data_IF_138178502771
#
_entry.id   IF_138178502771
#
_cell.length_a   1.000
_cell.length_b   1.000
_cell.length_c   1.000
_cell.angle_alpha   90.00
_cell.angle_beta   90.00
_cell.angle_gamma   90.00
#
_symmetry.space_group_name_H-M   'P 1'
#
loop_
_entity.id
_entity.type
_entity.pdbx_description
1 polymer ?
#
# COMPACT_ATOMS: atom_id res chain seq x y z
N UNK A 1 -65.28 9.44 -42.89
CA UNK A 1 -65.16 10.83 -43.04
C UNK A 1 -64.17 11.51 -42.42
N UNK A 2 -63.49 12.64 -42.77
CA UNK A 2 -62.97 13.75 -42.18
C UNK A 2 -63.40 15.12 -41.87
N UNK A 3 -62.64 16.09 -42.29
CA UNK A 3 -61.15 16.26 -42.04
C UNK A 3 -61.29 17.67 -40.95
N UNK A 4 -59.74 17.87 -41.19
CA UNK A 4 -58.91 19.31 -40.87
C UNK A 4 -58.98 20.34 -39.64
N UNK A 5 -58.25 20.81 -38.85
CA UNK A 5 -57.24 21.73 -39.76
C UNK A 5 -55.88 22.27 -39.03
N UNK A 6 -55.09 22.21 -39.33
CA UNK A 6 -53.59 23.25 -39.50
C UNK A 6 -53.74 24.27 -38.78
N UNK A 7 -52.86 24.98 -38.10
CA UNK A 7 -52.30 26.18 -38.44
C UNK A 7 -51.13 26.28 -37.79
N UNK A 8 -50.19 26.34 -38.73
CA UNK A 8 -48.91 27.12 -38.20
C UNK A 8 -48.89 28.79 -37.76
N UNK A 9 -48.16 29.20 -37.11
CA UNK A 9 -47.70 30.50 -37.22
C UNK A 9 -46.21 30.03 -36.55
N UNK A 10 -45.14 30.71 -37.33
CA UNK A 10 -44.37 31.32 -37.42
C UNK A 10 -44.26 32.51 -36.83
N UNK A 11 -43.18 33.28 -36.19
CA UNK A 11 -43.11 34.61 -35.78
C UNK A 11 -41.13 34.07 -35.44
N UNK A 12 -40.25 34.40 -36.12
CA UNK A 12 -39.18 35.51 -36.50
C UNK A 12 -38.52 36.26 -35.44
N UNK A 13 -37.48 35.70 -35.61
CA UNK A 13 -35.80 36.48 -35.29
C UNK A 13 -35.98 37.53 -35.51
N UNK A 14 -35.49 38.60 -34.52
CA UNK A 14 -34.46 39.71 -34.47
C UNK A 14 -33.22 39.41 -34.53
N UNK A 15 -32.35 39.67 -35.54
CA UNK A 15 -30.98 39.63 -35.10
C UNK A 15 -30.70 40.89 -34.50
N UNK A 16 -29.45 41.20 -34.54
CA UNK A 16 -28.29 42.54 -34.44
C UNK A 16 -28.01 42.99 -33.07
N UNK A 17 -26.68 42.81 -33.28
CA UNK A 17 -25.31 43.90 -32.71
C UNK A 17 -25.21 43.70 -31.27
N UNK A 18 -24.20 43.73 -31.02
CA UNK A 18 -22.88 44.25 -30.96
C UNK A 18 -21.78 44.10 -30.38
N UNK A 19 -20.60 43.96 -31.08
CA UNK A 19 -19.20 43.43 -30.75
C UNK A 19 -18.40 45.13 -30.71
N UNK A 20 -18.24 45.34 -29.40
CA UNK A 20 -17.45 46.28 -28.92
C UNK A 20 -17.03 45.73 -27.50
N UNK A 21 -15.55 45.25 -27.22
CA UNK A 21 -14.17 45.80 -26.29
C UNK A 21 -14.60 45.60 -24.93
N UNK A 22 -13.68 44.71 -24.54
CA UNK A 22 -13.03 44.70 -23.44
C UNK A 22 -11.38 43.92 -23.85
N UNK A 23 -10.95 44.87 -24.68
CA UNK A 23 -9.07 45.21 -24.23
C UNK A 23 -9.00 46.29 -23.62
N UNK A 24 -8.53 46.37 -22.44
CA UNK A 24 -7.29 47.07 -22.04
C UNK A 24 -7.92 46.98 -20.29
N UNK A 25 -7.37 45.83 -19.92
CA UNK A 25 -6.69 45.73 -17.78
C UNK A 25 -6.21 44.42 -17.93
N UNK A 26 -4.85 44.47 -18.69
CA UNK A 26 -3.51 44.10 -17.98
C UNK A 26 -2.74 44.44 -18.96
N UNK A 27 -1.88 45.16 -18.05
CA UNK A 27 -0.87 46.11 -18.45
C UNK A 27 -0.26 47.11 -17.57
N UNK A 28 -0.43 46.79 -16.03
CA UNK A 28 0.53 47.37 -14.89
C UNK A 28 0.41 46.66 -13.73
N UNK A 29 1.34 45.69 -13.50
CA UNK A 29 1.94 45.11 -12.33
C UNK A 29 2.77 44.04 -12.83
N UNK A 30 3.75 44.62 -13.62
CA UNK A 30 5.40 44.18 -13.53
C UNK A 30 6.16 45.27 -13.88
N UNK A 31 6.61 45.63 -12.85
CA UNK A 31 7.85 46.65 -12.32
C UNK A 31 7.74 47.00 -11.35
N UNK A 32 8.09 46.55 -10.11
CA UNK A 32 8.38 47.35 -9.08
C UNK A 32 8.47 45.66 -7.72
N UNK A 33 9.79 45.55 -7.59
CA UNK A 33 10.82 44.87 -6.88
C UNK A 33 11.84 43.64 -6.88
N UNK A 34 12.87 44.23 -7.74
CA UNK A 34 13.80 43.88 -7.17
C UNK A 34 14.91 44.75 -6.26
N UNK A 35 15.32 45.38 -5.48
CA UNK A 35 15.62 46.50 -4.81
C UNK A 35 15.76 46.31 -3.01
N UNK A 36 15.71 45.48 -2.37
CA UNK A 36 15.68 44.73 -1.10
C UNK A 36 16.25 43.76 -0.17
N UNK A 37 16.68 42.77 -1.11
CA UNK A 37 17.94 42.02 -0.97
C UNK A 37 19.17 42.23 -0.67
N UNK A 38 19.81 43.21 -0.52
CA UNK A 38 21.45 43.06 -0.57
C UNK A 38 21.92 44.00 0.39
N UNK A 39 21.40 44.27 1.97
CA UNK A 39 21.99 44.84 2.27
C UNK A 39 22.03 44.14 4.52
N UNK A 40 22.07 43.09 4.06
CA UNK A 40 22.31 41.96 5.37
C UNK A 40 23.23 41.04 5.43
N UNK A 41 24.78 41.31 4.96
CA UNK A 41 25.58 40.31 5.06
C UNK A 41 26.72 40.73 5.22
N UNK A 42 26.78 41.80 5.83
CA UNK A 42 28.41 41.90 6.79
C UNK A 42 28.10 42.96 7.84
N UNK A 43 27.87 41.55 8.94
CA UNK A 43 27.85 41.84 10.33
C UNK A 43 28.12 40.83 11.18
N UNK A 44 29.33 40.72 12.03
CA UNK A 44 29.73 39.76 13.01
C UNK A 44 30.58 38.47 12.13
N UNK A 45 32.02 38.99 12.05
CA UNK A 45 33.26 37.85 12.84
C UNK A 45 33.50 38.75 13.56
N UNK A 46 33.08 38.34 14.97
CA UNK A 46 34.17 38.45 16.15
C UNK A 46 34.27 37.39 16.80
N UNK A 47 35.61 36.78 16.41
CA UNK A 47 35.98 35.71 17.47
C UNK A 47 36.03 35.99 19.13
N UNK A 48 35.33 34.83 19.40
CA UNK A 48 35.26 34.67 21.13
C UNK A 48 36.25 33.00 21.29
N UNK A 49 37.09 33.31 21.14
CA UNK A 49 38.23 31.36 21.32
C UNK A 49 38.13 31.30 22.80
N UNK A 50 37.03 30.31 23.01
CA UNK A 50 36.80 29.39 24.30
C UNK A 50 38.43 28.99 24.84
N UNK A 51 38.79 28.59 25.83
CA UNK A 51 40.15 27.96 26.29
C UNK A 51 39.48 26.59 26.17
N UNK A 52 39.94 25.78 25.87
CA UNK A 52 40.07 24.31 25.81
C UNK A 52 40.92 23.81 27.47
N UNK A 53 39.65 22.70 27.67
CA UNK A 53 40.17 22.07 28.66
C UNK A 53 41.01 21.30 28.61
N UNK A 54 41.79 21.22 29.97
CA UNK A 54 42.94 20.53 30.14
C UNK A 54 43.18 19.50 30.14
N UNK A 55 43.82 18.47 29.59
CA UNK A 55 44.17 17.29 29.19
C UNK A 55 44.30 15.80 29.96
N UNK A 56 43.21 15.92 31.21
CA UNK A 56 43.37 14.96 32.07
C UNK A 56 44.67 13.83 31.61
N UNK A 57 45.11 13.73 32.57
CA UNK A 57 46.41 12.49 32.15
C UNK A 57 45.93 11.20 32.99
N UNK A 58 46.33 9.79 32.24
CA UNK A 58 45.49 8.68 32.19
C UNK A 58 46.16 8.04 33.32
N UNK A 59 45.14 7.94 34.25
CA UNK A 59 44.99 6.96 35.53
C UNK A 59 45.64 5.60 35.30
N UNK A 60 46.54 5.12 35.41
CA UNK A 60 46.72 3.29 35.42
C UNK A 60 45.90 2.84 35.86
N UNK A 61 45.63 1.33 35.37
CA UNK A 61 44.65 0.12 35.40
C UNK A 61 44.84 -0.26 36.53
N UNK A 62 43.76 -0.65 37.16
CA UNK A 62 43.94 -1.23 38.48
C UNK A 62 44.37 -3.01 38.04
N UNK A 63 45.38 -3.93 38.99
CA UNK A 63 46.04 -4.78 38.67
C UNK A 63 44.91 -5.71 39.00
N UNK A 64 44.67 -6.86 38.05
CA UNK A 64 43.98 -7.59 37.95
C UNK A 64 44.16 -8.96 38.92
N UNK A 65 43.41 -9.18 39.69
CA UNK A 65 42.69 -10.26 40.26
C UNK A 65 42.28 -11.49 39.66
N UNK A 66 43.46 -12.40 39.29
CA UNK A 66 42.17 -13.76 38.56
C UNK A 66 41.23 -14.65 39.55
N UNK A 67 40.39 -14.56 39.20
CA UNK A 67 39.37 -15.23 39.85
C UNK A 67 38.61 -16.06 38.72
N UNK A 68 39.20 -17.14 38.31
CA UNK A 68 38.36 -17.58 37.43
C UNK A 68 37.12 -18.27 37.88
N UNK A 69 36.02 -17.64 37.09
CA UNK A 69 34.53 -17.81 37.08
C UNK A 69 34.41 -18.29 35.70
N UNK A 70 34.20 -19.75 35.82
CA UNK A 70 33.23 -20.81 35.02
C UNK A 70 32.32 -19.97 34.78
N UNK A 71 31.68 -19.10 33.30
CA UNK A 71 30.93 -18.60 32.94
C UNK A 71 30.34 -19.89 32.07
N UNK A 72 29.24 -20.50 32.76
CA UNK A 72 28.25 -21.21 32.30
C UNK A 72 27.18 -20.63 31.13
N UNK A 73 27.61 -20.03 29.75
CA UNK A 73 26.69 -19.67 28.83
C UNK A 73 25.40 -20.47 28.56
N UNK A 74 24.64 -19.97 29.43
CA UNK A 74 23.21 -20.76 29.57
C UNK A 74 22.67 -19.82 28.09
N UNK A 75 23.12 -20.94 27.00
CA UNK A 75 22.32 -20.68 25.56
C UNK A 75 20.78 -20.33 25.93
N UNK A 76 19.84 -19.59 25.77
CA UNK A 76 18.50 -19.66 25.70
C UNK A 76 18.25 -20.06 24.48
N UNK A 77 17.67 -21.41 23.92
CA UNK A 77 17.59 -21.57 23.05
C UNK A 77 15.77 -21.27 22.98
N UNK A 78 15.99 -20.28 22.57
CA UNK A 78 13.98 -20.29 21.79
C UNK A 78 13.66 -21.55 21.50
N UNK A 79 12.57 -22.25 21.85
CA UNK A 79 11.62 -23.25 21.14
C UNK A 79 11.95 -22.86 20.10
N UNK A 80 11.77 -23.62 19.10
CA UNK A 80 11.42 -23.79 17.30
C UNK A 80 10.19 -23.18 17.20
N UNK A 81 10.06 -22.78 16.27
CA UNK A 81 8.18 -21.69 15.85
C UNK A 81 7.65 -23.08 15.99
N UNK A 82 7.05 -23.01 16.77
CA UNK A 82 5.42 -23.89 16.64
C UNK A 82 4.64 -24.39 15.31
N UNK A 83 5.36 -25.26 14.62
CA UNK A 83 4.84 -25.24 12.82
C UNK A 83 3.74 -25.46 13.05
N UNK A 84 3.00 -24.10 12.55
CA UNK A 84 1.40 -23.93 12.07
C UNK A 84 1.17 -24.28 11.05
N UNK A 85 0.12 -25.68 10.91
CA UNK A 85 -0.25 -25.59 9.31
C UNK A 85 -1.64 -25.99 9.50
N UNK A 86 -2.17 -25.98 8.94
CA UNK A 86 -3.75 -26.44 8.38
C UNK A 86 -3.95 -27.72 7.52
N UNK A 87 -4.67 -28.25 7.69
CA UNK A 87 -4.93 -29.63 6.75
C UNK A 87 -6.35 -30.01 6.14
N UNK A 88 -6.31 -30.03 5.09
CA UNK A 88 -7.82 -30.60 4.18
C UNK A 88 -8.44 -31.75 5.52
N UNK A 89 -9.78 -32.24 4.54
CA UNK A 89 -10.69 -33.16 5.25
C UNK A 89 -9.79 -34.30 4.63
N UNK A 90 -8.86 -34.59 4.20
CA UNK A 90 -8.19 -35.59 3.72
C UNK A 90 -6.74 -35.62 4.47
N UNK A 91 -6.15 -34.49 5.03
CA UNK A 91 -5.03 -34.65 5.61
C UNK A 91 -3.72 -34.29 5.22
N UNK A 92 -4.14 -33.58 3.82
CA UNK A 92 -3.48 -32.88 3.09
C UNK A 92 -2.89 -31.51 3.60
N UNK A 93 -1.82 -30.64 3.11
CA UNK A 93 -1.05 -30.04 4.03
C UNK A 93 -2.26 -28.87 3.19
N UNK A 94 -2.96 -27.99 3.41
CA UNK A 94 -4.02 -26.95 2.54
C UNK A 94 -2.52 -25.49 2.62
N UNK A 95 -2.07 -24.99 4.18
CA UNK A 95 -1.01 -24.11 4.35
C UNK A 95 -0.29 -24.54 5.37
N UNK A 96 1.17 -24.52 5.34
CA UNK A 96 2.09 -24.02 6.59
C UNK A 96 2.80 -23.14 7.01
N UNK A 97 3.14 -22.27 7.98
CA UNK A 97 3.86 -21.71 8.66
C UNK A 97 5.58 -22.04 8.07
N UNK A 98 6.36 -21.29 7.77
CA UNK A 98 7.56 -21.82 7.16
C UNK A 98 8.63 -20.49 8.52
N UNK A 99 8.02 -19.32 8.67
CA UNK A 99 8.89 -18.27 9.37
C UNK A 99 7.88 -17.17 9.75
N UNK A 100 8.23 -16.10 10.87
CA UNK A 100 7.63 -14.99 11.09
C UNK A 100 8.27 -14.13 11.42
N UNK A 101 8.13 -12.29 11.19
CA UNK A 101 8.77 -11.47 11.43
C UNK A 101 8.56 -10.42 12.35
N UNK A 102 8.87 -9.88 12.98
CA UNK A 102 8.50 -8.72 13.77
C UNK A 102 7.72 -7.73 12.65
N UNK A 103 6.70 -7.18 13.57
CA UNK A 103 5.73 -6.41 12.28
C UNK A 103 4.81 -5.02 13.40
N UNK A 104 5.56 -3.67 13.01
CA UNK A 104 4.59 -2.77 13.40
C UNK A 104 3.33 -2.89 14.10
N UNK A 105 2.94 -3.34 15.44
CA UNK A 105 1.31 -3.59 15.85
C UNK A 105 0.68 -2.10 16.06
N UNK A 106 1.32 -1.10 15.52
CA UNK A 106 0.64 0.12 15.11
C UNK A 106 0.18 0.45 13.36
N UNK A 107 0.62 -0.42 12.59
CA UNK A 107 0.55 -0.03 11.54
C UNK A 107 -1.22 -0.75 10.95
N UNK A 108 -1.72 -0.11 10.66
CA UNK A 108 -2.99 -0.60 10.26
C UNK A 108 -2.91 -0.77 8.80
N UNK A 109 -2.52 -1.55 8.30
CA UNK A 109 -2.10 -2.46 7.08
C UNK A 109 -3.54 -2.14 5.98
N UNK A 110 -3.22 -1.56 5.06
CA UNK A 110 -3.78 -1.58 4.20
C UNK A 110 -3.28 -1.59 2.89
N UNK A 111 -2.13 -1.85 2.23
CA UNK A 111 -1.61 -2.30 1.01
C UNK A 111 0.08 -3.13 1.75
N UNK A 112 0.29 -3.94 1.38
CA UNK A 112 1.34 -4.81 1.23
C UNK A 112 2.17 -5.41 -0.37
N UNK A 113 3.48 -4.80 -0.17
CA UNK A 113 4.04 -5.80 -1.75
C UNK A 113 5.94 -5.88 -1.18
N UNK A 114 6.21 -7.12 -1.83
CA UNK A 114 7.68 -7.27 -1.32
C UNK A 114 8.11 -6.59 -2.87
N UNK A 115 9.31 -6.10 -2.98
CA UNK A 115 10.31 -5.48 -3.79
C UNK A 115 11.67 -5.99 -3.76
N UNK A 116 12.57 -5.88 -4.27
CA UNK A 116 14.03 -6.63 -4.55
C UNK A 116 14.61 -6.33 -3.56
N UNK A 117 15.95 -7.36 -2.96
CA UNK A 117 16.10 -7.77 -1.39
C UNK A 117 15.54 -7.79 -0.43
N UNK A 118 14.25 -8.48 -0.58
CA UNK A 118 13.52 -8.70 0.88
C UNK A 118 13.26 -7.24 1.16
N UNK A 119 12.91 -6.66 1.08
CA UNK A 119 12.36 -4.91 1.61
C UNK A 119 10.84 -5.19 0.97
N UNK A 120 10.44 -4.90 2.31
CA UNK A 120 8.59 -4.45 2.16
C UNK A 120 8.22 -3.78 1.86
N UNK A 121 7.17 -2.89 0.80
CA UNK A 121 6.54 -1.95 1.15
C UNK A 121 5.21 -2.17 1.44
N UNK A 122 4.67 -0.43 2.59
CA UNK A 122 3.76 -1.17 3.18
C UNK A 122 2.80 0.39 3.21
N UNK A 123 1.87 0.31 2.58
CA UNK A 123 1.16 1.10 2.87
C UNK A 123 0.08 1.19 4.38
N UNK A 124 -0.13 2.23 4.98
CA UNK A 124 -0.96 2.06 6.22
C UNK A 124 -1.97 3.15 6.01
N UNK A 125 -3.40 2.85 7.12
CA UNK A 125 -4.34 4.02 6.75
C UNK A 125 -4.47 4.35 8.07
N UNK A 126 -5.38 4.99 8.68
CA UNK A 126 -6.03 6.01 9.71
C UNK A 126 -5.66 7.42 9.51
N UNK A 127 -6.89 8.46 9.59
CA UNK A 127 -6.46 9.79 9.09
C UNK A 127 -5.39 10.43 9.94
N UNK A 128 -4.61 11.17 9.60
CA UNK A 128 -3.73 11.81 10.62
C UNK A 128 -2.57 10.96 10.63
N UNK A 129 -2.74 9.34 10.50
CA UNK A 129 -1.69 8.20 10.57
C UNK A 129 -1.29 7.54 9.47
N UNK A 130 -1.69 7.98 8.37
CA UNK A 130 -1.32 6.74 6.94
C UNK A 130 0.12 7.45 6.34
N UNK A 131 1.09 6.79 6.09
CA UNK A 131 1.91 6.49 5.66
C UNK A 131 2.26 5.21 4.39
N UNK A 132 3.09 5.68 3.27
CA UNK A 132 3.97 4.83 2.58
C UNK A 132 5.37 5.04 3.61
N UNK A 133 5.15 3.32 3.91
CA UNK A 133 6.78 2.69 4.17
C UNK A 133 7.69 1.39 3.56
N UNK A 134 9.23 1.99 3.63
CA UNK A 134 9.68 0.66 3.24
C UNK A 134 10.57 0.04 4.58
N UNK A 135 10.05 -1.09 4.47
CA UNK A 135 10.62 -2.10 5.76
C UNK A 135 11.25 -3.08 5.41
N UNK A 136 12.57 -3.27 6.28
CA UNK A 136 13.58 -4.61 6.26
C UNK A 136 12.67 -5.64 7.05
N UNK A 137 12.32 -6.86 5.96
CA UNK A 137 11.25 -7.49 6.20
C UNK A 137 11.97 -8.61 7.69
N UNK A 138 13.41 -8.95 7.61
CA UNK A 138 14.07 -9.95 8.55
C UNK A 138 13.92 -9.21 10.33
N UNK A 139 13.85 -8.17 9.93
CA UNK A 139 13.93 -6.98 11.38
C UNK A 139 12.61 -6.65 12.15
N UNK A 140 11.78 -6.17 10.94
CA UNK A 140 10.63 -5.29 10.84
C UNK A 140 10.52 -3.63 11.29
N UNK A 141 12.46 -3.36 10.96
CA UNK A 141 12.70 -1.92 10.36
C UNK A 141 12.04 -1.05 10.14
N UNK A 142 11.51 -0.04 10.28
CA UNK A 142 11.00 0.94 9.17
C UNK A 142 12.57 1.90 8.37
N UNK A 143 12.71 1.31 7.50
CA UNK A 143 14.17 2.10 6.37
C UNK A 143 13.56 3.64 6.39
N UNK A 144 12.66 3.78 5.63
CA UNK A 144 12.03 5.35 5.35
C UNK A 144 10.19 4.82 5.27
N UNK A 145 9.65 5.77 5.40
CA UNK A 145 8.65 6.24 5.71
C UNK A 145 7.93 7.87 5.12
N UNK A 146 6.72 7.98 3.98
CA UNK A 146 6.42 9.18 4.30
C UNK A 146 4.83 9.60 4.68
N UNK A 147 4.41 10.30 5.20
CA UNK A 147 3.13 10.52 5.70
C UNK A 147 2.27 11.35 4.69
N UNK A 148 1.07 10.92 4.32
CA UNK A 148 0.28 11.34 3.98
C UNK A 148 -0.19 12.44 4.67
N UNK A 149 -1.02 13.55 3.86
CA UNK A 149 -1.50 14.69 4.33
C UNK A 149 -2.91 13.70 5.72
N UNK A 150 -3.08 14.50 6.62
CA UNK A 150 -4.23 14.71 7.71
C UNK A 150 -5.20 14.42 7.52
N UNK A 151 -5.86 14.54 6.18
CA UNK A 151 -7.22 14.32 5.49
C UNK A 151 -7.36 13.12 4.76
N UNK A 152 -6.27 12.48 4.69
CA UNK A 152 -6.15 11.38 3.31
C UNK A 152 -6.03 10.21 4.37
N UNK A 153 -6.43 8.91 4.00
CA UNK A 153 -6.72 7.67 4.78
C UNK A 153 -5.80 6.80 3.77
N UNK A 154 -5.15 6.28 3.95
CA UNK A 154 -4.29 6.21 2.60
C UNK A 154 -4.60 3.83 2.67
N UNK A 155 -4.32 3.39 2.20
CA UNK A 155 -5.18 2.51 1.27
C UNK A 155 -3.88 1.35 0.51
N UNK A 156 -4.53 0.68 -0.54
CA UNK A 156 -4.03 -0.39 -1.39
C UNK A 156 -2.37 0.23 -2.06
N UNK A 157 -1.59 -0.66 -2.09
CA UNK A 157 -0.01 -0.31 -2.90
C UNK A 157 0.22 -1.18 -3.82
N UNK A 158 0.68 -0.79 -4.94
CA UNK A 158 1.42 -1.71 -5.47
C UNK A 158 2.73 -0.92 -6.67
N UNK A 159 3.66 -2.31 -6.54
CA UNK A 159 5.04 -1.42 -7.42
C UNK A 159 5.17 -1.73 -8.54
N UNK A 160 5.20 -0.49 -9.56
CA UNK A 160 5.40 -0.72 -10.85
C UNK A 160 7.18 -0.39 -11.05
N UNK A 161 7.49 -0.76 -12.58
CA UNK A 161 8.51 -0.89 -13.39
C UNK A 161 9.71 -0.84 -12.42
N UNK A 162 9.99 -2.50 -12.51
CA UNK A 162 11.07 -2.91 -11.73
C UNK A 162 11.22 -2.34 -10.51
N UNK A 163 10.33 -2.29 -9.34
CA UNK A 163 10.74 -1.79 -7.97
C UNK A 163 10.39 -0.43 -8.50
N UNK A 164 10.74 0.61 -9.30
CA UNK A 164 11.23 1.91 -9.31
C UNK A 164 10.27 3.29 -8.75
N UNK A 165 8.79 3.07 -8.81
CA UNK A 165 7.47 3.24 -8.44
C UNK A 165 6.51 2.73 -7.76
N UNK A 166 5.96 3.10 -7.18
CA UNK A 166 4.65 2.68 -5.73
C UNK A 166 3.47 3.52 -6.27
N UNK A 167 2.25 2.82 -6.32
CA UNK A 167 1.33 3.79 -6.72
C UNK A 167 0.60 3.08 -4.95
N UNK A 168 -0.29 3.99 -4.35
CA UNK A 168 -0.80 4.43 -3.34
C UNK A 168 -2.15 4.93 -3.44
N UNK A 169 -3.42 4.12 -2.95
CA UNK A 169 -4.55 4.77 -3.42
C UNK A 169 -4.94 5.24 -2.10
N UNK A 170 -6.12 6.13 -1.71
CA UNK A 170 -7.04 6.50 -0.55
C UNK A 170 -8.15 6.17 -0.61
N UNK A 171 -8.47 5.70 0.57
CA UNK A 171 -10.31 5.72 0.61
C UNK A 171 -11.20 6.49 0.03
N UNK A 172 -11.91 7.44 0.85
CA UNK A 172 -12.63 8.38 0.06
C UNK A 172 -12.00 9.59 -0.56
N UNK A 173 -11.22 9.70 -0.50
CA UNK A 173 -10.46 11.00 -0.76
C UNK A 173 -10.18 10.74 -2.57
N UNK A 174 -10.14 9.31 -3.32
CA UNK A 174 -10.11 9.31 -4.84
C UNK A 174 -9.39 9.64 -5.19
N UNK A 175 -8.15 10.10 -4.46
CA UNK A 175 -6.54 10.30 -4.65
C UNK A 175 -5.73 9.23 -4.73
N UNK A 176 -5.13 9.20 -5.68
CA UNK A 176 -3.86 8.08 -6.06
C UNK A 176 -2.65 9.21 -6.21
N UNK A 177 -1.51 8.55 -5.69
CA UNK A 177 -0.50 8.78 -5.44
C UNK A 177 0.43 8.14 -5.96
N UNK A 178 1.55 8.39 -6.70
CA UNK A 178 2.81 7.38 -7.57
C UNK A 178 3.66 8.20 -6.36
N UNK A 179 4.64 7.24 -6.17
CA UNK A 179 6.06 7.67 -5.35
C UNK A 179 7.25 6.94 -5.96
N UNK A 180 8.32 7.96 -5.85
CA UNK A 180 9.41 7.02 -6.48
C UNK A 180 10.05 6.30 -4.48
N UNK A 181 10.23 5.34 -5.43
CA UNK A 181 10.78 4.23 -3.85
C UNK A 181 11.95 4.37 -3.37
N UNK A 182 12.57 5.03 -4.15
CA UNK A 182 14.37 5.35 -3.52
C UNK A 182 14.24 6.65 -2.48
N UNK A 183 13.69 7.92 -3.20
CA UNK A 183 13.79 9.08 -2.78
C UNK A 183 12.21 9.23 -1.97
N UNK A 184 10.81 8.61 -2.33
CA UNK A 184 9.87 8.41 -1.43
C UNK A 184 9.47 9.92 -1.67
N UNK A 185 9.53 10.53 -2.96
CA UNK A 185 9.62 11.92 -3.27
C UNK A 185 8.08 11.62 -4.44
N UNK A 186 6.79 12.52 -4.40
CA UNK A 186 5.65 11.87 -4.65
C UNK A 186 6.21 12.82 -6.13
N UNK A 187 6.00 11.78 -7.38
CA UNK A 187 6.05 11.97 -8.70
C UNK A 187 5.00 12.22 -9.26
N UNK A 188 3.57 11.63 -8.97
CA UNK A 188 2.43 11.94 -9.72
C UNK A 188 0.97 11.99 -8.88
N UNK A 189 -0.13 12.66 -8.91
CA UNK A 189 -1.20 12.52 -8.23
C UNK A 189 -2.27 12.19 -9.19
N UNK A 190 -3.26 11.46 -9.41
CA UNK A 190 -4.59 10.96 -9.90
C UNK A 190 -5.69 11.31 -9.34
N UNK A 191 -6.54 11.01 -9.86
CA UNK A 191 -8.10 11.19 -9.49
C UNK A 191 -8.88 9.96 -10.07
N UNK A 192 -9.21 8.98 -9.55
CA UNK A 192 -10.09 7.82 -9.76
C UNK A 192 -11.72 7.92 -9.21
N UNK A 193 -12.35 6.93 -9.77
CA UNK A 193 -13.84 6.78 -9.16
C UNK A 193 -13.55 5.13 -9.67
N UNK A 194 -14.88 5.08 -8.70
CA UNK A 194 -15.11 3.38 -8.60
C UNK A 194 -16.56 3.08 -7.75
N UNK A 195 -17.45 2.11 -8.12
CA UNK A 195 -18.51 2.04 -7.74
C UNK A 195 -18.94 2.40 -6.65
N UNK A 196 -18.11 2.67 -5.41
CA UNK A 196 -18.42 2.43 -4.26
C UNK A 196 -17.54 4.23 -4.14
N UNK A 197 -17.00 4.89 -4.79
CA UNK A 197 -16.26 5.78 -5.01
C UNK A 197 -14.96 5.54 -3.53
N UNK A 198 -14.35 4.56 -3.90
CA UNK A 198 -13.29 4.03 -2.57
C UNK A 198 -12.46 3.27 -3.29
N UNK A 199 -11.23 3.87 -3.48
CA UNK A 199 -9.78 3.07 -3.05
C UNK A 199 -9.42 1.60 -2.24
N UNK A 200 -9.74 1.04 -2.23
CA UNK A 200 -9.09 0.05 -1.12
C UNK A 200 -7.96 -0.93 -1.49
N UNK A 201 -7.85 -1.87 -2.45
CA UNK A 201 -6.76 -2.83 -2.96
C UNK A 201 -6.21 -2.22 -4.42
N UNK A 202 -4.83 -2.68 -4.33
CA UNK A 202 -4.32 -2.88 -5.81
C UNK A 202 -3.14 -3.54 -6.14
N UNK A 203 -2.88 -4.17 -7.44
CA UNK A 203 -2.38 -4.60 -7.73
C UNK A 203 -1.92 -4.92 -9.25
N UNK A 204 -0.58 -5.14 -9.42
CA UNK A 204 -0.14 -4.72 -10.98
C UNK A 204 0.07 -6.22 -11.47
N UNK A 205 -0.26 -6.43 -12.93
CA UNK A 205 0.25 -7.55 -13.59
C UNK A 205 1.32 -6.68 -14.76
N UNK A 206 2.41 -7.12 -14.93
CA UNK A 206 3.47 -6.17 -15.69
C UNK A 206 3.40 -6.91 -16.82
N UNK A 207 3.04 -8.18 -17.44
CA UNK A 207 3.11 -8.64 -18.51
C UNK A 207 1.77 -8.03 -19.19
N UNK A 208 0.74 -7.56 -18.71
CA UNK A 208 -0.60 -6.61 -19.52
C UNK A 208 -0.16 -5.34 -19.51
N UNK A 209 0.65 -4.81 -18.56
CA UNK A 209 0.26 -3.45 -17.99
C UNK A 209 -0.83 -3.05 -17.45
N UNK A 210 -1.65 -3.70 -16.65
CA UNK A 210 -3.17 -3.49 -16.12
C UNK A 210 -2.89 -3.73 -14.68
N UNK A 211 -3.66 -2.42 -14.30
CA UNK A 211 -4.27 -2.23 -12.47
C UNK A 211 -5.11 -3.00 -12.30
N UNK A 212 -5.21 -4.00 -10.92
CA UNK A 212 -6.34 -4.56 -10.55
C UNK A 212 -6.27 -3.99 -9.11
N UNK A 213 -7.74 -3.50 -8.96
CA UNK A 213 -8.57 -2.52 -7.91
C UNK A 213 -9.40 -2.91 -7.25
N UNK A 214 -9.45 -2.80 -5.83
CA UNK A 214 -10.96 -3.36 -5.45
C UNK A 214 -11.50 -2.07 -4.76
N UNK A 215 -12.77 -1.52 -3.96
CA UNK A 215 -13.15 -0.73 -3.46
C UNK A 215 -14.25 -1.23 -1.74
N UNK A 216 -14.16 -2.42 -1.84
CA UNK A 216 -15.29 -2.79 -1.51
C UNK A 216 -16.28 -4.06 -1.66
N UNK A 217 -16.38 -3.45 -2.73
CA UNK A 217 -17.87 -4.24 -3.63
C UNK A 217 -17.88 -5.22 -4.20
N UNK A 218 -18.08 -6.48 -4.58
CA UNK A 218 -18.00 -7.78 -5.06
C UNK A 218 -17.51 -7.29 -6.54
N UNK A 219 -16.59 -6.47 -7.31
CA UNK A 219 -16.41 -5.87 -8.41
C UNK A 219 -14.74 -6.05 -7.99
N UNK A 220 -13.98 -6.10 -8.69
CA UNK A 220 -12.57 -5.47 -9.24
C UNK A 220 -12.51 -4.98 -10.69
N UNK A 221 -12.05 -3.45 -10.39
CA UNK A 221 -12.12 -2.82 -12.02
C UNK A 221 -10.50 -3.18 -12.31
N UNK A 222 -10.51 -2.99 -13.84
CA UNK A 222 -9.22 -3.35 -14.68
C UNK A 222 -8.68 -1.97 -15.06
N UNK A 223 -7.85 -1.17 -14.43
CA UNK A 223 -7.23 0.04 -15.25
C UNK A 223 -6.10 -0.42 -15.78
N UNK A 224 -6.19 1.19 -17.06
CA UNK A 224 -4.57 1.09 -17.79
C UNK A 224 -3.41 1.20 -16.99
N UNK A 225 -2.32 0.51 -16.84
CA UNK A 225 -1.03 0.64 -16.15
C UNK A 225 -0.34 2.22 -16.62
N UNK A 226 -0.75 2.85 -17.40
CA UNK A 226 0.14 3.68 -17.71
C UNK A 226 -0.76 4.82 -16.68
N UNK A 227 -0.47 6.18 -16.58
CA UNK A 227 -1.22 7.47 -16.30
C UNK A 227 -1.85 7.87 -17.32
N UNK A 228 -3.34 7.92 -17.32
CA UNK A 228 -3.74 8.57 -16.19
C UNK A 228 -4.67 7.60 -15.43
N UNK A 229 -4.10 5.99 -15.80
CA UNK A 229 -4.48 5.30 -15.08
C UNK A 229 -5.99 4.94 -15.03
N UNK A 230 -6.50 5.23 -16.15
CA UNK A 230 -7.82 5.16 -16.52
C UNK A 230 -8.86 3.38 -17.01
N UNK A 231 -10.26 3.80 -15.93
CA UNK A 231 -10.77 2.28 -15.89
C UNK A 231 -10.77 1.77 -17.12
N UNK A 232 -10.72 0.68 -17.96
CA UNK A 232 -11.15 -0.28 -19.32
C UNK A 232 -11.84 -0.87 -19.30
N UNK A 233 -12.31 -1.70 -17.90
CA UNK A 233 -13.59 -2.91 -17.21
C UNK A 233 -13.36 -2.97 -16.18
N UNK A 234 -14.53 -3.22 -15.83
CA UNK A 234 -14.60 -4.51 -14.17
C UNK A 234 -15.26 -5.39 -14.84
N UNK A 235 -15.12 -6.33 -13.95
CA UNK A 235 -15.86 -7.61 -13.51
C UNK A 235 -16.36 -7.74 -12.10
N UNK A 236 -17.46 -8.53 -11.55
CA UNK A 236 -17.86 -9.48 -10.32
C UNK A 236 -17.20 -10.75 -9.82
N UNK A 237 -16.97 -10.56 -9.07
CA UNK A 237 -16.19 -11.60 -8.13
C UNK A 237 -17.32 -13.02 -7.54
N UNK A 238 -17.27 -14.43 -8.04
CA UNK A 238 -18.36 -15.09 -7.83
C UNK A 238 -17.90 -15.78 -7.09
N UNK A 239 -18.28 -17.06 -6.25
CA UNK A 239 -18.06 -18.11 -6.07
C UNK A 239 -18.14 -19.14 -6.39
N UNK A 240 -17.46 -20.37 -6.51
CA UNK A 240 -17.98 -21.99 -7.20
C UNK A 240 -19.37 -21.85 -7.24
N UNK A 241 -20.52 -21.38 -6.25
CA UNK A 241 -21.56 -21.83 -6.31
C UNK A 241 -22.42 -20.33 -7.20
N UNK A 242 -22.01 -19.32 -7.58
CA UNK A 242 -22.16 -17.97 -8.24
C UNK A 242 -23.16 -17.35 -7.52
N UNK A 243 -22.48 -17.55 -6.30
CA UNK A 243 -22.71 -15.74 -5.16
C UNK A 243 -21.67 -14.93 -5.20
N UNK A 244 -22.20 -13.78 -5.81
CA UNK A 244 -21.43 -12.32 -5.51
C UNK A 244 -20.34 -12.29 -4.01
N UNK A 245 -19.24 -12.16 -4.23
CA UNK A 245 -18.14 -11.81 -2.79
C UNK A 245 -17.70 -10.34 -2.41
N UNK A 246 -18.80 -10.14 -1.71
CA UNK A 246 -18.24 -8.25 -0.99
C UNK A 246 -17.34 -8.20 -0.34
N UNK A 247 -17.05 -6.89 -0.09
CA UNK A 247 -15.64 -6.39 0.72
C UNK A 247 -14.39 -6.77 -0.07
N UNK A 248 -14.21 -7.32 -1.23
CA UNK A 248 -12.92 -7.45 -1.34
C UNK A 248 -11.85 -6.32 -0.90
N UNK A 249 -10.94 -6.53 -0.65
CA UNK A 249 -9.75 -5.48 0.07
C UNK A 249 -8.60 -5.75 -0.71
N UNK A 250 -7.59 -6.25 -0.19
CA UNK A 250 -6.05 -5.85 -0.25
C UNK A 250 -5.83 -7.02 -1.36
N UNK A 251 -5.08 -6.66 -2.71
CA UNK A 251 -5.11 -7.75 -3.32
C UNK A 251 -3.33 -7.95 -3.98
N UNK A 252 -3.06 -9.23 -4.65
CA UNK A 252 -1.49 -9.64 -5.12
C UNK A 252 -1.79 -9.96 -6.42
N UNK A 253 -1.31 -9.94 -7.20
CA UNK A 253 -0.77 -10.20 -8.81
C UNK A 253 0.05 -11.77 -8.56
N UNK A 254 -0.60 -13.29 -8.46
CA UNK A 254 0.13 -13.88 -8.78
C UNK A 254 0.29 -15.27 -9.95
N UNK A 255 1.25 -14.79 -11.39
CA UNK A 255 1.11 -15.97 -12.33
C UNK A 255 -0.44 -16.19 -12.98
N UNK A 256 -0.74 -15.22 -13.12
CA UNK A 256 -2.12 -15.26 -13.95
C UNK A 256 -3.13 -15.04 -13.20
N UNK A 257 -3.45 -14.90 -11.66
CA UNK A 257 -4.52 -15.07 -11.01
C UNK A 257 -4.19 -13.97 -9.92
N UNK A 258 -5.36 -13.67 -8.89
CA UNK A 258 -5.20 -12.07 -8.47
C UNK A 258 -5.30 -13.05 -6.92
N UNK A 259 -4.85 -12.71 -6.29
CA UNK A 259 -4.93 -12.86 -4.63
C UNK A 259 -5.53 -12.34 -3.93
N UNK A 260 -6.58 -12.27 -3.41
CA UNK A 260 -7.62 -11.51 -2.46
C UNK A 260 -7.81 -11.87 -1.17
N UNK A 261 -7.37 -10.25 -0.32
CA UNK A 261 -8.19 -10.26 0.97
C UNK A 261 -9.52 -10.22 1.15
N UNK A 262 -10.17 -10.75 1.88
CA UNK A 262 -11.91 -10.42 2.15
C UNK A 262 -12.31 -9.16 3.40
N UNK A 263 -12.61 -8.20 3.60
CA UNK A 263 -12.75 -7.39 4.84
C UNK A 263 -13.34 -8.06 5.80
N UNK A 264 -12.70 -8.48 7.14
CA UNK A 264 -13.46 -9.12 7.80
C UNK A 264 -13.88 -10.86 7.61
N UNK A 265 -13.14 -11.11 7.17
CA UNK A 265 -13.01 -12.80 6.71
C UNK A 265 -11.97 -13.12 6.66
N UNK A 266 -11.15 -14.08 7.44
CA UNK A 266 -10.24 -14.90 7.12
C UNK A 266 -9.21 -15.85 6.14
N UNK A 267 -10.51 -15.17 5.25
CA UNK A 267 -9.98 -15.85 3.88
C UNK A 267 -9.28 -15.33 2.73
N UNK A 268 -8.08 -16.30 2.13
CA UNK A 268 -7.43 -15.60 1.30
C UNK A 268 -8.10 -16.74 -0.12
N UNK A 269 -9.22 -15.92 -0.93
CA UNK A 269 -9.26 -15.93 -2.13
C UNK A 269 -8.28 -16.10 -3.46
N UNK A 270 -7.56 -17.03 -4.38
CA UNK A 270 -7.30 -16.93 -5.65
C UNK A 270 -8.63 -16.96 -6.61
N UNK A 271 -8.53 -15.25 -7.16
CA UNK A 271 -9.56 -15.31 -8.37
C UNK A 271 -9.08 -15.42 -9.78
N UNK A 272 -9.79 -16.02 -10.88
CA UNK A 272 -9.29 -15.65 -12.02
C UNK A 272 -10.06 -14.61 -12.91
N UNK A 273 -9.18 -13.91 -13.21
CA UNK A 273 -9.23 -12.58 -13.35
C UNK A 273 -10.19 -12.49 -14.96
N UNK A 274 -9.91 -13.54 -15.84
CA UNK A 274 -10.90 -13.69 -17.15
C UNK A 274 -12.04 -13.57 -16.62
N UNK A 275 -12.39 -14.83 -15.66
CA UNK A 275 -13.66 -15.20 -15.73
C UNK A 275 -14.83 -14.64 -14.21
N UNK A 276 -14.05 -14.00 -13.44
CA UNK A 276 -14.36 -13.14 -12.15
C UNK A 276 -14.61 -14.34 -11.07
N UNK A 277 -14.64 -15.45 -11.40
CA UNK A 277 -14.56 -16.82 -10.60
C UNK A 277 -13.59 -17.21 -9.28
N UNK A 278 -14.00 -17.68 -8.01
CA UNK A 278 -12.87 -18.04 -7.12
C UNK A 278 -12.40 -19.30 -7.39
N UNK A 279 -11.17 -19.59 -7.68
CA UNK A 279 -10.69 -21.27 -7.89
C UNK A 279 -10.75 -21.82 -6.99
N UNK A 280 -10.00 -21.32 -6.04
CA UNK A 280 -9.66 -21.82 -4.55
C UNK A 280 -10.12 -20.72 -3.42
N UNK A 281 -9.96 -21.15 -2.25
CA UNK A 281 -10.11 -20.01 -1.14
C UNK A 281 -9.16 -21.60 0.22
N UNK A 282 -8.19 -20.51 1.17
CA UNK A 282 -7.98 -20.77 2.22
C UNK A 282 -7.98 -20.63 3.72
N UNK A 283 -8.39 -20.70 4.20
CA UNK A 283 -9.02 -19.96 6.01
C UNK A 283 -7.67 -20.00 6.32
N UNK A 284 -7.44 -18.93 6.96
CA UNK A 284 -6.11 -18.68 7.88
C UNK A 284 -6.86 -18.20 9.45
N UNK A 285 -8.32 -18.47 9.84
CA UNK A 285 -8.45 -17.73 11.18
C UNK A 285 -7.38 -18.35 11.77
N UNK A 286 -7.12 -19.54 11.96
CA UNK A 286 -6.00 -19.97 13.10
C UNK A 286 -4.45 -19.33 12.26
N UNK A 287 -4.75 -18.32 11.79
CA UNK A 287 -2.64 -18.43 11.71
C UNK A 287 -2.33 -17.08 12.76
N UNK A 288 -3.31 -16.45 13.24
CA UNK A 288 -3.23 -15.69 14.88
C UNK A 288 -3.54 -16.04 15.70
N UNK A 289 -3.46 -16.18 17.04
CA UNK A 289 -4.08 -16.98 17.75
C UNK A 289 -4.67 -16.12 18.26
N UNK A 290 -6.38 -16.36 18.66
CA UNK A 290 -6.92 -15.41 18.73
C UNK A 290 -7.34 -14.00 20.26
N UNK A 291 -6.02 -14.73 21.41
CA UNK A 291 -5.76 -14.04 22.24
C UNK A 291 -4.91 -13.16 21.85
N UNK A 292 -4.06 -12.99 20.66
CA UNK A 292 -3.56 -11.97 20.24
C UNK A 292 -3.94 -11.10 19.29
N UNK A 293 -5.12 -10.72 18.71
CA UNK A 293 -5.88 -10.10 18.26
C UNK A 293 -6.74 -9.39 19.21
N UNK A 294 -6.27 -7.90 19.40
CA UNK A 294 -7.25 -6.96 20.35
C UNK A 294 -7.83 -6.04 20.17
N UNK A 295 -8.34 -6.19 19.01
CA UNK A 295 -9.74 -5.43 18.44
C UNK A 295 -10.23 -6.02 17.48
N UNK A 296 -11.25 -5.86 17.10
CA UNK A 296 -12.57 -6.36 15.50
C UNK A 296 -11.96 -6.01 14.54
N UNK A 297 -10.55 -4.92 14.59
CA UNK A 297 -10.10 -4.28 13.73
C UNK A 297 -9.06 -5.08 13.18
N UNK A 298 -8.29 -5.50 14.00
CA UNK A 298 -6.78 -5.97 14.12
C UNK A 298 -7.35 -7.67 12.84
N UNK A 299 -7.96 -7.46 11.43
CA UNK A 299 -8.19 -8.45 10.61
C UNK A 299 -7.15 -8.33 9.84
N UNK A 300 -7.40 -9.95 8.95
CA UNK A 300 -6.33 -10.32 8.30
C UNK A 300 -6.25 -9.16 6.95
N UNK A 301 -5.41 -8.81 6.50
CA UNK A 301 -5.44 -7.93 5.87
C UNK A 301 -3.59 -7.84 5.14
N UNK A 302 -3.04 -8.16 3.95
CA UNK A 302 -2.19 -7.84 3.24
C UNK A 302 -1.44 -9.25 2.83
N UNK A 303 -1.03 -9.61 1.61
CA UNK A 303 -0.41 -10.42 1.19
C UNK A 303 0.55 -9.95 0.27
N UNK A 304 1.69 -10.47 0.41
CA UNK A 304 3.05 -10.41 -0.71
C UNK A 304 3.69 -11.36 -1.40
N UNK A 305 4.15 -11.58 -2.07
CA UNK A 305 5.12 -12.45 -2.79
C UNK A 305 5.94 -12.62 -2.45
N UNK A 306 7.02 -13.81 -1.90
CA UNK A 306 8.41 -14.20 -1.18
C UNK A 306 8.67 -13.58 -2.60
N UNK A 307 10.17 -13.47 -2.68
CA UNK A 307 10.92 -13.23 -3.49
C UNK A 307 11.58 -14.57 -3.55
N UNK A 308 12.07 -15.93 -4.19
CA UNK A 308 12.79 -17.12 -4.10
C UNK A 308 12.16 -18.00 -5.17
N UNK A 309 12.96 -19.24 -4.59
CA UNK A 309 12.72 -20.53 -5.14
C UNK A 309 11.34 -20.85 -5.40
N UNK A 310 10.85 -20.87 -4.54
CA UNK A 310 9.49 -21.50 -3.87
C UNK A 310 8.35 -20.25 -4.12
N UNK A 311 7.80 -20.52 -5.62
CA UNK A 311 6.77 -19.71 -6.11
C UNK A 311 5.11 -20.12 -5.19
N UNK A 312 5.40 -21.22 -4.12
CA UNK A 312 4.00 -21.24 -3.49
C UNK A 312 4.47 -20.45 -2.05
N UNK A 313 5.01 -19.58 -1.84
CA UNK A 313 5.67 -18.98 -0.64
C UNK A 313 5.14 -17.38 -1.06
N UNK A 314 4.17 -17.21 0.47
CA UNK A 314 3.78 -15.88 0.62
C UNK A 314 3.96 -15.26 1.73
N UNK A 315 3.93 -13.89 1.91
CA UNK A 315 3.88 -12.96 2.87
C UNK A 315 2.59 -12.65 3.27
N UNK A 316 2.65 -13.26 4.63
CA UNK A 316 0.84 -12.51 4.65
C UNK A 316 0.57 -12.00 6.23
N UNK A 317 0.03 -10.85 6.65
CA UNK A 317 0.22 -9.96 7.93
C UNK A 317 -1.33 -9.23 8.23
N UNK A 318 -1.98 -8.47 8.73
CA UNK A 318 -2.83 -8.19 8.79
C UNK A 318 -2.39 -6.68 9.96
N UNK A 319 -4.52 -5.88 9.99
CA UNK A 319 -4.41 -4.86 9.99
C UNK A 319 -4.08 -4.98 11.92
N UNK A 320 -2.49 -3.62 12.46
CA UNK A 320 -2.30 -3.64 13.53
C UNK A 320 -1.57 -5.03 14.47
N UNK A 321 -1.37 -5.61 13.52
CA UNK A 321 -0.90 -7.39 13.90
C UNK A 321 0.39 -7.50 13.97
N UNK A 322 1.23 -8.15 15.23
CA UNK A 322 2.53 -7.80 15.69
C UNK A 322 3.90 -9.14 14.66
N UNK A 323 3.41 -9.61 13.93
CA UNK A 323 3.74 -10.41 12.84
C UNK A 323 3.44 -10.39 11.34
N UNK A 324 4.70 -10.68 10.43
CA UNK A 324 4.37 -11.27 9.34
C UNK A 324 4.35 -12.59 9.25
N UNK A 325 3.85 -13.41 8.87
CA UNK A 325 4.25 -14.59 8.33
C UNK A 325 4.56 -14.93 7.22
N UNK A 326 5.51 -15.81 6.97
CA UNK A 326 6.11 -16.61 5.68
C UNK A 326 5.53 -17.95 6.01
N UNK A 327 4.45 -18.16 4.58
CA UNK A 327 3.46 -19.37 4.29
C UNK A 327 3.49 -19.70 3.39
N UNK A 328 3.66 -21.34 3.33
CA UNK A 328 3.78 -22.00 1.82
C UNK A 328 2.35 -22.17 1.70
N UNK A 329 1.65 -22.28 0.87
CA UNK A 329 0.60 -23.08 0.11
C UNK A 329 0.59 -23.53 -0.75
N UNK A 330 0.95 -24.99 -0.81
CA UNK A 330 1.15 -25.75 -1.93
C UNK A 330 -0.09 -26.10 -3.15
N UNK A 331 -1.31 -25.53 -2.65
CA UNK A 331 -2.43 -25.26 -3.53
C UNK A 331 -2.31 -24.56 -4.31
N UNK A 332 -1.57 -23.44 -4.40
CA UNK A 332 -1.67 -22.06 -5.44
C UNK A 332 -1.72 -22.36 -6.41
N UNK A 333 -2.45 -22.05 -7.75
CA UNK A 333 -2.37 -22.35 -8.97
C UNK A 333 -2.08 -21.41 -9.95
N UNK A 334 -1.38 -21.15 -11.37
CA UNK A 334 -0.69 -21.15 -12.32
C UNK A 334 -1.79 -20.92 -13.14
N UNK A 335 -2.26 -19.28 -13.66
CA UNK A 335 -2.37 -19.77 -15.27
C UNK A 335 -1.62 -18.96 -16.10
N UNK A 336 -0.52 -18.83 -15.58
CA UNK A 336 0.83 -18.26 -16.80
C UNK A 336 1.68 -19.60 -17.35
#
# INVERSE_FOLDING_TARGET
>A
MPPSRNNNKRSQIPSTASWFTIRSIFLFLIVIVPSIFFALSHFWIHTTRLPLPERLKPTPPPRESKTETTTTTTTTTTPPPEIRRNLDSSGNIEWEVLDSYKHDRRAFTQGFHTGKNNIMYEGTGLFGRSELRKVEINTGKVLKRVKLDNSKFGEGITLLDDDTRVIQLTWKSRTGYVWDTETFEQLQTFQFSTIRNEGWGITWNSNTDKLYVSDGSDHIFVWNGRYPFEEEKRFVVLDETGQKIPKLNELEWYKGTILANVWYDDRLLQINPSTGIVMKSWNFKNLVLKKERHSKQDCFNGIALVNGEDDKELYLTGKLWRRVYKVRIPGLMSLE
#
